data_IF_912282708003
#
_entry.id   IF_912282708003
#
_cell.length_a   1.000
_cell.length_b   1.000
_cell.length_c   1.000
_cell.angle_alpha   90.00
_cell.angle_beta   90.00
_cell.angle_gamma   90.00
#
_symmetry.space_group_name_H-M   'P 1'
#
loop_
_entity.id
_entity.type
_entity.pdbx_description
1 polymer ?
#
# COMPACT_ATOMS: atom_id res chain seq x y z
N UNK A 1 0.09 3.64 26.74
CA UNK A 1 0.01 1.88 26.15
C UNK A 1 1.49 2.08 25.17
N UNK A 2 2.18 0.95 25.57
CA UNK A 2 3.00 0.83 25.19
C UNK A 2 2.76 -0.48 23.82
N UNK A 3 2.64 0.07 22.27
CA UNK A 3 1.85 -0.83 21.27
C UNK A 3 3.17 -1.86 21.26
N UNK A 4 3.01 -3.05 21.18
CA UNK A 4 3.89 -3.92 20.70
C UNK A 4 4.54 -4.09 19.56
N UNK A 5 6.01 -4.33 19.37
CA UNK A 5 6.65 -4.06 18.09
C UNK A 5 6.11 -5.10 17.45
N UNK A 6 5.41 -6.16 17.47
CA UNK A 6 5.03 -7.04 16.67
C UNK A 6 3.59 -6.57 15.41
N UNK A 7 2.92 -5.59 16.57
CA UNK A 7 1.95 -5.35 15.67
C UNK A 7 2.21 -4.35 13.73
N UNK A 8 3.43 -3.83 14.22
CA UNK A 8 4.08 -3.73 12.88
C UNK A 8 4.02 -4.64 11.98
N UNK A 9 4.62 -6.01 11.77
CA UNK A 9 4.37 -6.94 10.76
C UNK A 9 2.84 -7.64 11.01
N UNK A 10 1.77 -7.31 12.12
CA UNK A 10 0.54 -7.81 12.15
C UNK A 10 -0.19 -6.91 10.90
N UNK A 11 -0.04 -5.13 11.11
CA UNK A 11 -0.61 -4.90 10.43
C UNK A 11 -0.07 -4.52 8.91
N UNK A 12 0.82 -4.68 8.76
CA UNK A 12 1.68 -4.89 7.21
C UNK A 12 0.97 -5.85 6.34
N UNK A 13 0.33 -6.96 6.99
CA UNK A 13 -0.10 -8.10 6.30
C UNK A 13 -1.62 -8.15 5.69
N UNK A 14 -2.78 -6.98 6.17
CA UNK A 14 -3.76 -6.95 5.60
C UNK A 14 -3.26 -5.39 4.73
N UNK A 15 -1.77 -4.51 4.85
CA UNK A 15 -1.65 -3.42 3.97
C UNK A 15 -1.07 -4.48 2.60
N UNK A 16 -0.62 -5.30 2.46
CA UNK A 16 0.72 -6.33 1.32
C UNK A 16 -0.99 -7.07 0.59
N UNK A 17 -1.71 -8.15 1.10
CA UNK A 17 -2.59 -8.33 0.76
C UNK A 17 -3.57 -7.59 -0.08
N UNK A 18 -4.04 -6.49 0.51
CA UNK A 18 -4.96 -5.15 -0.45
C UNK A 18 -4.48 -4.78 -1.32
N UNK A 19 -3.36 -4.59 -1.25
CA UNK A 19 -2.37 -3.80 -2.36
C UNK A 19 -1.94 -5.11 -3.51
N UNK A 20 -1.73 -6.18 -3.02
CA UNK A 20 -1.79 -6.86 -3.97
C UNK A 20 -2.99 -7.44 -4.74
N UNK A 21 -4.31 -7.66 -4.04
CA UNK A 21 -5.16 -8.17 -4.39
C UNK A 21 -6.07 -7.14 -5.76
N UNK A 22 -5.44 -5.54 -5.40
CA UNK A 22 -5.89 -4.74 -6.66
C UNK A 22 -4.99 -4.70 -7.66
N UNK A 23 -3.75 -4.78 -7.34
CA UNK A 23 -2.55 -4.36 -8.16
C UNK A 23 -2.09 -5.64 -9.04
N UNK A 24 -2.55 -7.42 -8.66
CA UNK A 24 -2.00 -8.15 -9.08
C UNK A 24 -3.15 -9.26 -9.72
N UNK A 25 -4.01 -9.03 -9.02
CA UNK A 25 -5.60 -10.07 -9.06
C UNK A 25 -6.16 -9.43 -10.74
N UNK A 26 -6.33 -10.47 -11.75
CA UNK A 26 -6.73 -10.32 -12.89
C UNK A 26 -8.72 -9.81 -12.55
N UNK A 27 -9.11 -10.03 -11.41
CA UNK A 27 -10.82 -9.37 -11.48
C UNK A 27 -10.47 -8.01 -11.67
N UNK A 28 -9.59 -7.45 -11.10
CA UNK A 28 -9.36 -5.74 -11.16
C UNK A 28 -8.54 -5.31 -12.78
N UNK A 29 -8.19 -5.93 -13.49
CA UNK A 29 -7.70 -6.36 -14.90
C UNK A 29 -8.37 -4.97 -15.61
N UNK A 30 -9.91 -5.02 -15.65
CA UNK A 30 -10.60 -4.24 -16.77
C UNK A 30 -10.15 -2.88 -15.74
N UNK A 31 -10.68 -2.98 -14.40
CA UNK A 31 -10.38 -0.96 -13.73
C UNK A 31 -8.77 -1.07 -13.81
N UNK A 32 -8.05 -1.51 -14.15
CA UNK A 32 -6.40 -1.14 -14.38
C UNK A 32 -5.92 -0.71 -15.96
N UNK A 33 -6.58 -1.56 -16.76
CA UNK A 33 -6.55 -0.99 -17.98
C UNK A 33 -7.40 -0.01 -18.43
N UNK A 34 -8.64 0.59 -18.07
CA UNK A 34 -9.04 1.50 -17.98
C UNK A 34 -8.29 3.25 -17.04
N UNK A 35 -7.75 2.35 -16.09
CA UNK A 35 -6.58 3.61 -15.22
C UNK A 35 -5.40 4.05 -16.42
N UNK A 36 -4.62 2.96 -16.58
CA UNK A 36 -3.55 2.70 -17.73
C UNK A 36 -3.87 3.88 -18.56
N UNK A 37 -5.02 3.23 -19.57
CA UNK A 37 -5.79 3.74 -20.71
C UNK A 37 -5.64 5.38 -20.42
N UNK A 38 -6.35 6.11 -19.43
CA UNK A 38 -6.37 7.44 -19.04
C UNK A 38 -5.32 8.13 -18.50
N UNK A 39 -4.37 7.13 -17.92
CA UNK A 39 -3.33 8.02 -17.57
C UNK A 39 -2.37 8.34 -19.10
N UNK A 40 -2.26 7.85 -19.93
CA UNK A 40 -1.46 7.83 -21.40
C UNK A 40 -2.64 8.93 -22.19
N UNK A 41 -3.53 8.91 -21.71
CA UNK A 41 -4.85 9.83 -22.72
C UNK A 41 -5.21 11.21 -21.83
N UNK A 42 -4.77 11.22 -20.55
CA UNK A 42 -4.74 13.03 -19.62
C UNK A 42 -3.56 14.04 -20.16
N UNK A 43 -4.29 14.92 -20.64
CA UNK A 43 -3.41 15.95 -20.81
C UNK A 43 -3.12 16.84 -19.17
N UNK A 44 -3.28 16.74 -18.25
CA UNK A 44 -3.05 16.96 -16.51
C UNK A 44 -1.99 15.78 -15.82
N UNK A 45 -0.56 16.09 -15.97
CA UNK A 45 0.04 15.39 -15.06
C UNK A 45 -0.24 14.68 -13.65
N UNK A 46 -1.29 15.56 -13.35
CA UNK A 46 -2.03 15.03 -11.78
C UNK A 46 -2.85 14.07 -12.66
N UNK A 47 -3.62 14.18 -13.30
CA UNK A 47 -4.89 13.12 -13.41
C UNK A 47 -4.08 11.90 -13.76
N UNK A 48 -2.80 11.91 -14.38
CA UNK A 48 -1.59 10.79 -14.77
C UNK A 48 -1.09 10.06 -13.62
N UNK A 49 -1.18 11.09 -12.81
CA UNK A 49 -0.03 10.62 -11.70
C UNK A 49 -1.54 9.73 -10.12
N UNK A 50 -2.64 10.50 -10.52
CA UNK A 50 -3.41 9.81 -9.57
C UNK A 50 -4.07 8.27 -10.31
N UNK A 51 -3.89 8.24 -11.48
CA UNK A 51 -4.54 7.10 -12.07
C UNK A 51 -3.00 5.96 -11.97
N UNK A 52 -1.79 6.49 -12.28
CA UNK A 52 -0.64 5.89 -11.74
C UNK A 52 -0.59 4.72 -10.51
N UNK A 53 -1.31 5.80 -9.29
CA UNK A 53 -0.89 5.13 -8.09
C UNK A 53 -1.56 3.75 -8.05
N UNK A 54 -3.05 3.57 -8.63
CA UNK A 54 -3.60 2.32 -8.84
C UNK A 54 -2.78 1.02 -9.50
N UNK A 55 -1.95 1.75 -10.40
CA UNK A 55 -1.28 0.50 -11.31
C UNK A 55 -0.04 0.29 -10.39
N UNK A 56 0.59 0.64 -9.27
CA UNK A 56 1.68 0.65 -8.39
C UNK A 56 1.31 -0.42 -7.28
N UNK A 57 1.63 -1.41 -7.22
CA UNK A 57 1.80 -2.14 -5.43
C UNK A 57 2.75 -1.12 -4.51
N UNK A 58 3.83 -0.92 -4.69
CA UNK A 58 4.31 0.29 -3.72
C UNK A 58 3.77 1.58 -3.54
N UNK A 59 2.77 2.31 -4.52
CA UNK A 59 2.56 3.18 -4.15
C UNK A 59 0.94 3.66 -4.09
N UNK A 60 -0.17 2.19 -4.26
CA UNK A 60 -1.40 1.51 -3.32
C UNK A 60 -0.85 1.38 -1.93
N UNK A 61 0.09 0.70 -1.70
CA UNK A 61 0.62 0.57 -0.24
C UNK A 61 0.66 1.75 0.57
N UNK A 62 0.48 2.76 0.58
CA UNK A 62 0.38 3.93 1.27
C UNK A 62 -0.76 4.53 1.24
N UNK A 63 -1.50 4.21 0.41
CA UNK A 63 -2.85 4.79 0.73
C UNK A 63 -3.65 3.92 1.58
N UNK A 64 -3.52 2.27 1.74
CA UNK A 64 -3.90 1.94 2.23
C UNK A 64 -3.23 1.72 3.76
N UNK A 65 -2.23 2.10 4.19
CA UNK A 65 -1.35 2.50 5.19
C UNK A 65 -2.05 3.43 5.33
N UNK A 66 -2.06 4.34 5.09
CA UNK A 66 -2.70 5.47 5.79
C UNK A 66 -4.18 5.83 5.96
N UNK A 67 -4.58 4.48 5.26
CA UNK A 67 -6.34 4.22 5.79
C UNK A 67 -6.27 3.66 7.14
N UNK A 68 -5.65 2.78 7.09
CA UNK A 68 -5.32 1.61 7.98
C UNK A 68 -4.81 2.18 9.86
N UNK A 69 -3.36 3.38 9.01
CA UNK A 69 -3.53 4.64 10.42
C UNK A 69 -4.60 4.93 11.33
N UNK A 70 -5.29 5.64 10.16
CA UNK A 70 -6.40 6.36 10.89
C UNK A 70 -7.31 5.53 11.61
N UNK A 71 -7.57 4.22 10.83
CA UNK A 71 -8.74 3.32 11.41
C UNK A 71 -8.04 2.88 12.75
N UNK A 72 -7.19 2.14 12.80
CA UNK A 72 -6.31 2.07 14.54
C UNK A 72 -5.88 2.72 14.81
N UNK A 73 -5.34 3.91 14.76
CA UNK A 73 -4.81 5.15 15.35
C UNK A 73 -3.05 4.80 15.85
N UNK A 74 -2.86 3.48 15.19
CA UNK A 74 -1.72 3.45 15.81
C UNK A 74 -0.43 3.70 15.37
N UNK A 75 0.33 4.16 16.33
CA UNK A 75 1.79 4.75 16.67
C UNK A 75 2.75 3.49 16.62
N UNK A 76 4.25 3.93 16.31
CA UNK A 76 5.27 3.26 16.45
C UNK A 76 6.38 3.72 17.08
N UNK A 77 6.84 3.86 17.87
CA UNK A 77 8.31 4.49 18.79
C UNK A 77 7.60 5.34 19.99
N UNK A 78 7.11 6.44 19.01
CA UNK A 78 6.43 7.51 20.06
C UNK A 78 5.21 7.70 19.87
N UNK A 79 4.63 8.02 20.49
CA UNK A 79 3.12 8.28 21.05
C UNK A 79 2.14 9.53 20.06
N UNK A 80 3.31 10.31 19.79
CA UNK A 80 3.13 11.75 19.37
C UNK A 80 2.39 11.69 17.44
N UNK A 81 2.14 12.76 16.52
CA UNK A 81 2.70 12.91 15.59
C UNK A 81 3.85 11.89 14.50
N UNK A 82 4.42 12.20 15.40
CA UNK A 82 6.24 11.47 14.58
C UNK A 82 5.49 10.22 14.76
N UNK A 83 5.32 9.35 15.34
CA UNK A 83 4.96 8.03 15.59
C UNK A 83 4.39 7.31 14.09
N UNK A 84 3.03 8.04 13.75
CA UNK A 84 2.01 8.05 12.50
C UNK A 84 3.13 8.28 11.48
N UNK A 85 4.15 8.97 11.53
CA UNK A 85 5.24 9.02 10.14
C UNK A 85 6.19 7.77 10.16
N UNK A 86 6.59 7.25 11.54
CA UNK A 86 7.72 6.41 11.33
C UNK A 86 6.47 4.60 10.78
N UNK A 87 5.67 4.76 11.95
CA UNK A 87 4.59 3.46 11.63
C UNK A 87 4.08 3.40 10.10
N UNK A 88 4.08 4.45 9.53
CA UNK A 88 3.29 4.57 8.24
C UNK A 88 4.79 4.22 7.12
N UNK A 89 5.79 4.55 7.03
CA UNK A 89 7.08 4.33 6.27
C UNK A 89 7.36 2.97 6.44
N UNK A 90 7.62 2.03 7.95
CA UNK A 90 7.71 1.00 8.29
C UNK A 90 6.58 -0.14 7.98
N UNK A 91 5.28 0.66 8.06
CA UNK A 91 4.13 -0.90 7.34
C UNK A 91 4.42 -1.16 5.99
N UNK A 92 4.51 0.39 5.12
CA UNK A 92 4.51 0.15 3.97
C UNK A 92 5.87 -0.27 3.40
N UNK A 93 7.05 -0.59 3.86
CA UNK A 93 8.41 -1.17 3.77
C UNK A 93 8.11 -2.81 3.89
N UNK A 94 7.36 -3.31 4.88
CA UNK A 94 7.44 -4.58 5.43
C UNK A 94 6.20 -4.90 4.14
N UNK A 95 5.05 -3.85 4.05
CA UNK A 95 4.04 -4.85 2.68
C UNK A 95 4.81 -5.06 1.52
N UNK A 96 5.96 -4.08 1.38
CA UNK A 96 6.75 -4.64 0.29
C UNK A 96 7.18 -5.99 -0.04
N UNK A 97 7.82 -5.91 1.40
CA UNK A 97 8.85 -7.25 1.54
C UNK A 97 8.08 -8.00 1.52
N UNK A 98 6.68 -8.32 1.86
CA UNK A 98 5.59 -9.34 2.02
C UNK A 98 5.15 -9.62 0.28
N UNK A 99 5.12 -8.30 -0.27
CA UNK A 99 4.39 -8.43 -1.79
C UNK A 99 5.52 -9.15 -2.37
N UNK A 100 6.81 -8.96 -2.38
CA UNK A 100 7.63 -8.94 -3.07
C UNK A 100 8.51 -11.11 -2.81
N UNK A 101 7.87 -11.07 -1.43
CA UNK A 101 8.64 -12.47 -1.33
C UNK A 101 7.52 -13.42 -1.51
N UNK A 102 5.97 -12.84 -1.69
CA UNK A 102 4.85 -13.71 -2.04
C UNK A 102 5.39 -13.74 -3.89
N UNK A 103 5.83 -12.57 -4.78
CA UNK A 103 5.75 -12.93 -6.12
C UNK A 103 6.84 -13.87 -5.89
N UNK A 104 7.88 -13.98 -5.25
CA UNK A 104 8.85 -14.74 -5.53
C UNK A 104 8.74 -16.25 -5.42
N UNK A 105 7.87 -16.51 -4.39
CA UNK A 105 7.26 -17.96 -3.95
C UNK A 105 6.17 -18.50 -5.33
N UNK A 106 5.76 -17.10 -5.83
CA UNK A 106 4.18 -17.53 -6.85
C UNK A 106 5.17 -17.54 -8.50
N UNK A 107 6.58 -17.90 -8.56
CA UNK A 107 7.25 -17.97 -9.82
C UNK A 107 6.44 -19.38 -9.93
N UNK A 108 5.99 -19.63 -11.00
CA UNK A 108 5.25 -20.74 -11.57
C UNK A 108 6.75 -20.57 -12.67
#
# INVERSE_FOLDING_TARGET
>A
MNTPIYYLFILALPVACVAWTVTKEEIFREAREFCIGRSKNCDKLIKRKFFYVFTCEYCFSHYVTILLLIATKYTLVYPDWRGYIIAGFSIVWIANIYMSLYNLIRID
#
